data_IF_500011152951
#
_entry.id   IF_500011152951
#
_cell.length_a   1.000
_cell.length_b   1.000
_cell.length_c   1.000
_cell.angle_alpha   90.00
_cell.angle_beta   90.00
_cell.angle_gamma   90.00
#
_symmetry.space_group_name_H-M   'P 1'
#
loop_
_entity.id
_entity.type
_entity.pdbx_description
1 polymer ?
#
# COMPACT_ATOMS: atom_id res chain seq x y z
N UNK A 1 -4.31 -9.54 4.18
CA UNK A 1 -5.16 -10.48 4.27
C UNK A 1 -5.43 -11.53 4.59
N UNK A 2 -4.85 -12.25 5.54
CA UNK A 2 -4.28 -13.62 6.64
C UNK A 2 -5.09 -12.51 7.71
N UNK A 3 -5.14 -11.42 8.30
CA UNK A 3 -6.07 -11.47 9.52
C UNK A 3 -7.21 -11.10 9.09
N UNK A 4 -7.60 -10.49 7.95
CA UNK A 4 -9.06 -10.44 7.49
C UNK A 4 -9.73 -11.48 7.54
N UNK A 5 -9.06 -13.16 6.65
CA UNK A 5 -9.66 -14.13 6.64
C UNK A 5 -9.56 -14.88 7.59
N UNK A 6 -9.41 -14.86 9.03
CA UNK A 6 -9.19 -14.72 10.46
C UNK A 6 -11.06 -14.43 11.30
N UNK A 7 -11.22 -13.36 10.85
CA UNK A 7 -12.93 -12.34 11.27
C UNK A 7 -13.59 -13.66 11.04
N UNK A 8 -14.77 -13.36 11.95
CA UNK A 8 -15.36 -14.70 12.04
C UNK A 8 -16.82 -14.32 10.88
N UNK A 9 -16.81 -13.20 10.52
CA UNK A 9 -17.62 -13.03 8.93
C UNK A 9 -16.88 -13.59 8.12
N UNK A 10 -15.97 -13.35 7.92
CA UNK A 10 -14.68 -14.26 6.76
C UNK A 10 -15.16 -15.93 6.80
N UNK A 11 -14.84 -16.13 8.41
CA UNK A 11 -15.09 -17.85 8.27
C UNK A 11 -16.25 -18.37 7.95
N UNK A 12 -17.07 -17.42 8.33
CA UNK A 12 -19.08 -17.69 8.03
C UNK A 12 -18.95 -17.86 6.69
N UNK A 13 -18.45 -17.01 5.76
CA UNK A 13 -18.49 -16.53 4.00
C UNK A 13 -17.62 -18.06 3.75
N UNK A 14 -16.88 -18.64 4.48
CA UNK A 14 -15.49 -19.36 3.27
C UNK A 14 -14.98 -18.99 2.98
N UNK A 15 -14.69 -17.67 2.83
CA UNK A 15 -13.24 -16.96 2.68
C UNK A 15 -11.89 -17.25 3.25
N UNK A 16 -10.92 -17.43 2.47
CA UNK A 16 -9.62 -17.57 2.94
C UNK A 16 -8.53 -16.24 2.64
N UNK A 17 -7.38 -16.75 3.04
CA UNK A 17 -6.50 -15.60 2.65
C UNK A 17 -6.46 -15.68 1.43
N UNK A 18 -6.19 -15.88 0.30
CA UNK A 18 -6.08 -15.97 -1.36
C UNK A 18 -7.37 -15.11 -1.67
N UNK A 19 -8.57 -15.01 -1.18
CA UNK A 19 -10.08 -14.28 -1.44
C UNK A 19 -9.65 -12.62 -1.21
N UNK A 20 -8.81 -12.31 -0.36
CA UNK A 20 -8.55 -10.77 -0.17
C UNK A 20 -7.50 -10.52 -0.70
N UNK A 21 -6.86 -11.21 -2.09
CA UNK A 21 -6.42 -10.65 -3.38
C UNK A 21 -6.63 -9.68 -4.39
N UNK A 22 -6.91 -8.92 -4.27
CA UNK A 22 -7.14 -7.89 -5.20
C UNK A 22 -6.44 -8.01 -7.16
N UNK A 23 -5.70 -9.02 -7.26
CA UNK A 23 -5.37 -9.67 -8.24
C UNK A 23 -5.91 -10.84 -8.39
N UNK A 24 -6.15 -11.16 -7.96
CA UNK A 24 -6.33 -13.42 -8.11
C UNK A 24 -7.39 -13.55 -7.22
N UNK A 25 -7.88 -12.98 -5.94
CA UNK A 25 -8.95 -13.07 -5.01
C UNK A 25 -10.10 -12.88 -5.94
N UNK A 26 -11.48 -13.83 -4.81
CA UNK A 26 -12.90 -14.20 -4.92
C UNK A 26 -13.51 -12.56 -4.56
N UNK A 27 -12.51 -11.91 -4.14
CA UNK A 27 -13.16 -10.55 -3.65
C UNK A 27 -12.85 -9.39 -4.11
N UNK A 28 -12.26 -9.62 -5.37
CA UNK A 28 -11.95 -8.38 -6.52
C UNK A 28 -12.63 -8.08 -6.88
N UNK A 29 -12.79 -6.65 -7.52
CA UNK A 29 -13.95 -6.76 -8.39
C UNK A 29 -14.22 -6.70 -9.59
N UNK A 30 -15.50 -7.43 -9.75
CA UNK A 30 -15.27 -7.91 -11.28
C UNK A 30 -15.51 -7.39 -12.47
N UNK A 31 -15.79 -5.75 -12.45
CA UNK A 31 -15.89 -4.76 -13.40
C UNK A 31 -14.50 -4.31 -13.68
N UNK A 32 -13.64 -4.36 -12.91
CA UNK A 32 -12.23 -3.60 -13.12
C UNK A 32 -11.26 -4.95 -13.10
N UNK A 33 -11.33 -6.29 -12.49
CA UNK A 33 -10.90 -6.86 -12.18
C UNK A 33 -9.79 -6.74 -11.29
N UNK A 34 -10.03 -5.92 -10.56
CA UNK A 34 -9.29 -5.22 -9.38
C UNK A 34 -7.86 -4.43 -9.70
N UNK A 35 -7.77 -4.01 -10.95
CA UNK A 35 -7.33 -2.53 -11.14
C UNK A 35 -7.76 -1.34 -10.39
N UNK A 36 -8.97 -1.40 -10.04
CA UNK A 36 -9.05 0.11 -9.58
C UNK A 36 -9.77 1.36 -10.48
N UNK A 37 -9.40 0.94 -11.61
CA UNK A 37 -9.60 1.58 -12.81
C UNK A 37 -10.29 1.04 -14.21
N UNK A 38 -10.70 1.75 -14.60
CA UNK A 38 -10.92 1.29 -16.57
C UNK A 38 -9.91 2.03 -16.96
N UNK A 39 -9.30 1.50 -18.34
CA UNK A 39 -8.33 2.03 -19.01
C UNK A 39 -10.08 2.37 -20.25
N UNK A 40 -10.31 3.60 -20.91
CA UNK A 40 -10.81 3.87 -22.08
C UNK A 40 -9.48 4.73 -23.17
N UNK A 41 -9.94 3.84 -24.19
CA UNK A 41 -9.02 3.96 -25.39
C UNK A 41 -9.92 5.04 -26.17
N UNK A 42 -9.14 5.76 -26.24
CA UNK A 42 -9.81 7.52 -26.63
C UNK A 42 -8.81 7.48 -28.42
N UNK A 43 -9.58 7.51 -29.35
CA UNK A 43 -8.59 7.26 -30.69
C UNK A 43 -7.76 8.51 -30.67
N UNK A 44 -6.41 8.14 -31.04
CA UNK A 44 -5.67 9.57 -30.91
C UNK A 44 -4.77 10.32 -29.77
N UNK A 45 -5.13 9.53 -28.85
CA UNK A 45 -5.18 10.42 -27.37
C UNK A 45 -4.19 8.94 -26.82
N UNK A 46 -3.61 9.36 -25.68
CA UNK A 46 -3.51 8.36 -24.37
C UNK A 46 -4.78 7.81 -23.83
N UNK A 47 -4.37 6.67 -23.50
CA UNK A 47 -5.33 6.00 -22.70
C UNK A 47 -5.36 6.65 -21.70
N UNK A 48 -7.20 7.13 -21.41
CA UNK A 48 -7.09 7.65 -19.86
C UNK A 48 -7.59 6.99 -19.13
N UNK A 49 -7.37 6.70 -17.89
CA UNK A 49 -7.75 5.78 -16.70
C UNK A 49 -8.71 6.40 -15.81
N UNK A 50 -9.88 6.08 -15.75
CA UNK A 50 -10.85 6.69 -14.99
C UNK A 50 -11.31 5.56 -13.63
N UNK A 51 -11.60 6.19 -12.64
CA UNK A 51 -11.90 5.39 -11.06
C UNK A 51 -12.96 4.02 -12.03
N UNK A 52 -13.14 3.11 -11.42
CA UNK A 52 -13.89 2.09 -11.78
C UNK A 52 -15.47 2.29 -11.26
N UNK A 53 -16.62 2.78 -12.38
CA UNK A 53 -17.67 3.42 -11.76
C UNK A 53 -18.43 2.09 -10.49
N UNK A 54 -17.94 1.27 -10.44
CA UNK A 54 -18.36 0.08 -9.28
C UNK A 54 -17.86 0.10 -8.06
N UNK A 55 -16.35 -0.05 -8.46
CA UNK A 55 -15.80 -0.38 -6.58
C UNK A 55 -14.93 1.31 -6.59
N UNK A 56 -15.36 2.44 -7.36
CA UNK A 56 -14.91 3.40 -7.10
C UNK A 56 -13.03 4.10 -6.55
N UNK A 57 -12.35 2.53 -7.18
CA UNK A 57 -11.03 2.79 -6.92
C UNK A 57 -10.57 1.76 -5.89
N UNK A 58 -11.47 1.29 -4.57
CA UNK A 58 -11.34 0.56 -3.83
C UNK A 58 -10.47 -0.80 -4.15
N UNK A 59 -11.07 -1.45 -5.56
CA UNK A 59 -10.36 -3.03 -6.29
C UNK A 59 -11.18 -4.02 -5.45
N UNK A 60 -12.21 -3.79 -4.80
CA UNK A 60 -12.72 -4.59 -4.33
C UNK A 60 -14.52 -4.83 -4.37
N UNK A 61 -15.14 -5.69 -4.46
CA UNK A 61 -16.51 -5.87 -4.69
C UNK A 61 -17.29 -6.41 -3.32
N UNK A 62 -18.68 -5.58 -3.55
CA UNK A 62 -19.24 -5.31 -2.54
C UNK A 62 -19.26 -6.26 -0.91
N UNK A 63 -19.32 -7.75 -1.36
CA UNK A 63 -18.50 -8.78 -0.32
C UNK A 63 -17.51 -8.25 0.58
N UNK A 64 -15.95 -7.77 0.27
CA UNK A 64 -15.15 -7.24 1.19
C UNK A 64 -15.61 -6.08 1.78
N UNK A 65 -17.15 -5.36 1.26
CA UNK A 65 -16.99 -4.40 2.45
C UNK A 65 -17.81 -4.81 3.81
N UNK A 66 -18.39 -6.04 3.61
CA UNK A 66 -19.15 -6.34 4.83
C UNK A 66 -17.96 -7.16 5.75
N UNK A 67 -16.80 -7.42 5.43
CA UNK A 67 -15.90 -8.30 6.55
C UNK A 67 -15.04 -6.70 6.97
N UNK A 68 -15.49 -6.94 8.31
CA UNK A 68 -14.32 -5.90 9.62
C UNK A 68 -13.87 -6.45 10.03
N UNK A 69 -12.28 -5.66 10.22
CA UNK A 69 -11.26 -6.30 11.14
C UNK A 69 -11.92 -5.41 12.44
N UNK A 70 -11.83 -5.33 13.51
CA UNK A 70 -11.82 -4.85 14.76
C UNK A 70 -10.30 -4.66 15.84
N UNK A 71 -10.04 -3.68 15.99
CA UNK A 71 -8.56 -3.89 16.35
C UNK A 71 -8.35 -3.39 17.99
N UNK A 72 -7.45 -4.15 18.75
CA UNK A 72 -7.83 -3.82 20.40
C UNK A 72 -7.38 -2.30 20.75
N UNK A 73 -7.35 -1.59 19.87
CA UNK A 73 -7.43 -0.07 20.32
C UNK A 73 -8.86 0.76 20.06
N UNK A 74 -9.81 -0.10 19.01
CA UNK A 74 -11.41 0.19 19.05
C UNK A 74 -11.61 0.29 17.68
N UNK A 75 -10.24 0.30 16.36
CA UNK A 75 -10.18 0.91 15.11
C UNK A 75 -11.38 -0.19 14.51
N UNK A 76 -12.38 0.25 13.87
CA UNK A 76 -12.86 -0.96 13.03
C UNK A 76 -13.04 -0.53 11.57
N UNK A 77 -12.32 -1.57 11.21
CA UNK A 77 -12.61 -1.11 9.49
C UNK A 77 -12.55 -2.71 8.17
N UNK A 78 -12.41 -2.11 7.19
CA UNK A 78 -12.97 -3.02 5.96
C UNK A 78 -11.42 -3.05 5.00
N UNK A 79 -10.91 -4.24 4.67
CA UNK A 79 -9.85 -4.33 3.87
C UNK A 79 -9.75 -2.77 2.37
N UNK A 80 -11.17 -2.32 1.75
CA UNK A 80 -11.41 -1.37 1.16
C UNK A 80 -11.14 -0.05 1.70
N UNK A 81 -11.53 -0.24 2.76
CA UNK A 81 -11.43 0.92 3.92
C UNK A 81 -9.56 1.18 4.31
N UNK A 82 -9.03 -0.01 4.91
CA UNK A 82 -7.41 0.09 4.53
C UNK A 82 -6.97 0.55 3.78
N UNK A 83 -7.49 0.26 2.48
CA UNK A 83 -6.59 0.37 1.26
C UNK A 83 -6.24 2.06 0.89
N UNK A 84 -7.91 2.58 1.20
CA UNK A 84 -8.18 3.78 1.49
C UNK A 84 -7.48 4.86 2.49
N UNK A 85 -6.50 4.40 3.23
CA UNK A 85 -6.21 5.17 4.20
C UNK A 85 -4.73 5.46 3.48
N UNK A 86 -4.24 6.39 3.92
CA UNK A 86 -2.70 7.18 3.97
C UNK A 86 -2.12 6.26 4.70
N UNK A 87 -0.31 6.11 4.73
CA UNK A 87 0.14 5.36 5.29
C UNK A 87 0.69 6.06 6.88
N UNK A 88 0.16 6.99 7.24
CA UNK A 88 -0.08 7.94 8.53
C UNK A 88 -0.96 7.18 9.27
N UNK A 89 -2.63 7.27 8.73
CA UNK A 89 -3.63 6.77 9.40
C UNK A 89 -3.27 5.00 9.53
N UNK A 90 -3.24 4.33 8.71
CA UNK A 90 -2.85 3.21 8.72
C UNK A 90 -1.59 2.57 9.41
N UNK A 91 -1.07 3.27 9.77
CA UNK A 91 0.05 3.19 10.94
C UNK A 91 -0.61 2.67 12.49
N UNK A 92 -1.41 3.67 13.20
CA UNK A 92 -2.47 3.58 14.15
C UNK A 92 -3.01 2.62 14.42
N UNK A 93 -4.35 2.45 12.72
CA UNK A 93 -5.11 1.50 12.87
C UNK A 93 -4.79 0.16 12.51
N UNK A 94 -3.27 -0.02 12.12
CA UNK A 94 -2.86 -1.52 12.16
C UNK A 94 -1.57 -1.82 13.48
N UNK A 95 -2.06 -1.02 14.05
CA UNK A 95 -1.32 -1.32 15.78
C UNK A 95 -0.65 -2.31 15.94
N UNK A 96 -2.40 -3.33 16.15
CA UNK A 96 -2.04 -4.54 16.46
C UNK A 96 -1.19 -5.49 15.75
N UNK A 97 -0.78 -4.81 14.25
CA UNK A 97 0.04 -5.91 13.23
C UNK A 97 1.59 -5.50 13.22
N UNK A 98 2.30 -5.79 14.41
CA UNK A 98 4.11 -5.82 14.26
C UNK A 98 4.63 -5.17 13.45
N UNK A 99 4.22 -6.46 12.36
CA UNK A 99 4.86 -6.91 11.06
C UNK A 99 5.05 -5.33 10.34
N UNK A 100 3.26 -5.24 10.17
CA UNK A 100 2.67 -4.68 9.17
C UNK A 100 3.24 -2.47 9.75
N UNK A 101 3.06 -2.73 10.90
CA UNK A 101 3.28 -1.14 11.53
C UNK A 101 4.91 -1.34 11.23
N UNK A 102 5.87 -2.05 11.65
CA UNK A 102 7.29 -2.30 11.03
C UNK A 102 7.49 -1.23 9.81
N UNK A 103 6.62 -2.01 8.83
CA UNK A 103 6.73 -1.59 7.31
C UNK A 103 6.46 -0.43 7.05
N UNK A 104 5.20 0.01 7.54
CA UNK A 104 4.35 1.28 7.05
C UNK A 104 5.23 2.26 7.91
N UNK A 105 6.06 2.36 9.09
CA UNK A 105 7.11 2.99 9.76
C UNK A 105 8.07 2.98 8.85
N UNK A 106 9.06 2.44 8.26
CA UNK A 106 9.83 2.76 7.21
C UNK A 106 9.55 3.75 6.22
N UNK A 107 7.86 3.81 5.40
CA UNK A 107 7.45 4.04 4.44
C UNK A 107 7.15 5.43 5.09
N UNK A 108 6.98 5.64 6.31
CA UNK A 108 6.61 7.32 6.75
C UNK A 108 8.17 7.60 7.09
N UNK A 109 8.78 7.01 7.60
CA UNK A 109 10.47 7.41 7.73
C UNK A 109 11.15 7.69 6.11
N UNK A 110 10.72 7.38 4.86
CA UNK A 110 11.00 7.85 3.53
C UNK A 110 10.18 9.03 3.09
N UNK A 111 9.24 9.76 3.96
CA UNK A 111 8.69 10.75 3.92
C UNK A 111 7.48 10.38 2.72
N UNK A 112 6.83 8.80 2.67
CA UNK A 112 5.87 8.49 2.10
C UNK A 112 4.04 8.43 3.07
N UNK A 113 4.58 9.05 4.06
CA UNK A 113 3.51 8.66 4.74
C UNK A 113 1.83 9.17 4.45
N UNK A 114 1.73 10.05 3.14
CA UNK A 114 0.64 10.78 2.79
C UNK A 114 -0.13 9.93 1.78
N UNK A 115 0.77 8.51 1.18
CA UNK A 115 0.71 7.88 0.23
C UNK A 115 -0.42 7.21 0.59
N UNK A 116 -1.48 6.40 -0.10
CA UNK A 116 -2.36 5.39 0.28
C UNK A 116 -2.13 4.22 -0.27
N UNK A 117 -2.45 3.35 1.04
CA UNK A 117 -2.30 2.12 0.90
C UNK A 117 -2.70 1.41 -0.67
N UNK A 118 -3.38 2.09 -1.44
CA UNK A 118 -4.04 1.31 -2.38
C UNK A 118 -3.33 2.23 -3.69
N UNK A 119 -2.75 3.23 -3.46
CA UNK A 119 -1.92 4.01 -4.34
C UNK A 119 -1.37 2.96 -5.80
N UNK A 120 -1.69 3.19 -6.81
CA UNK A 120 -1.32 2.81 -8.30
C UNK A 120 -0.04 3.17 -8.51
N UNK A 121 0.70 2.17 -8.75
CA UNK A 121 2.49 2.47 -9.15
C UNK A 121 2.67 3.57 -10.25
N UNK A 122 1.93 3.82 -11.39
CA UNK A 122 1.75 4.57 -12.17
C UNK A 122 1.47 6.08 -11.72
N UNK A 123 0.80 6.19 -10.53
CA UNK A 123 0.66 7.69 -10.15
C UNK A 123 2.05 8.05 -9.82
N UNK A 124 2.71 7.13 -9.00
CA UNK A 124 3.58 7.61 -8.25
C UNK A 124 5.05 8.45 -8.99
N UNK A 125 5.60 9.73 -8.58
CA UNK A 125 6.16 10.59 -8.92
C UNK A 125 7.54 9.71 -9.09
N UNK A 126 8.55 9.97 -9.50
CA UNK A 126 10.27 9.04 -9.51
C UNK A 126 10.85 8.92 -8.68
N UNK A 127 10.95 10.06 -7.91
CA UNK A 127 11.01 10.46 -6.40
C UNK A 127 10.19 9.40 -5.55
N UNK A 128 9.25 9.13 -5.30
CA UNK A 128 8.45 8.47 -4.50
C UNK A 128 8.46 6.59 -5.07
N UNK A 129 8.74 6.37 -6.11
CA UNK A 129 9.26 5.19 -6.42
C UNK A 129 10.33 4.81 -6.15
N UNK A 130 11.53 5.64 -6.17
CA UNK A 130 12.95 5.45 -5.86
C UNK A 130 12.86 5.04 -4.33
N UNK A 131 12.36 6.19 -3.80
CA UNK A 131 11.91 5.86 -2.29
C UNK A 131 11.22 4.27 -1.95
N UNK A 132 10.38 4.39 -2.78
CA UNK A 132 8.98 2.76 -2.03
C UNK A 132 10.06 1.75 -2.92
N UNK A 133 11.17 1.65 -3.40
CA UNK A 133 12.10 0.85 -4.21
C UNK A 133 13.18 0.56 -2.80
N UNK A 134 13.25 1.67 -2.00
CA UNK A 134 14.54 1.59 -1.40
C UNK A 134 13.70 1.07 0.06
N UNK A 135 12.62 1.06 0.21
CA UNK A 135 11.78 0.69 1.51
C UNK A 135 11.65 -0.90 1.66
N UNK A 136 11.72 -1.46 -0.32
CA UNK A 136 11.73 -3.11 -0.39
C UNK A 136 13.05 -3.72 -0.13
N UNK A 137 13.59 -2.88 -0.12
CA UNK A 137 15.37 -3.29 0.23
C UNK A 137 15.55 -3.03 1.88
N UNK A 138 15.32 -2.56 2.36
CA UNK A 138 15.29 -2.21 3.76
C UNK A 138 15.06 -3.75 4.49
N UNK A 139 16.16 -4.13 5.54
CA UNK A 139 15.93 -5.20 6.39
C UNK A 139 16.03 -6.99 5.05
N UNK A 140 16.78 -6.48 4.36
CA UNK A 140 18.08 -7.53 3.74
C UNK A 140 19.28 -7.37 3.99
N UNK A 141 19.92 -8.49 3.68
CA UNK A 141 21.55 -8.52 3.54
C UNK A 141 21.61 -7.39 2.28
N UNK A 142 22.42 -6.26 2.46
CA UNK A 142 23.30 -5.70 1.24
C UNK A 142 24.68 -6.31 0.74
N UNK A 143 25.39 -6.86 1.80
CA UNK A 143 26.74 -6.67 1.60
C UNK A 143 27.53 -6.57 0.12
N UNK A 144 26.69 -7.08 -0.45
CA UNK A 144 27.48 -6.91 -1.87
C UNK A 144 26.48 -5.60 -2.89
N UNK A 145 26.02 -4.78 -2.30
CA UNK A 145 24.96 -4.22 -3.35
C UNK A 145 25.25 -2.22 -3.19
N UNK A 146 25.46 -2.33 -4.57
CA UNK A 146 25.49 -1.25 -4.90
C UNK A 146 24.10 0.07 -5.18
N UNK A 147 23.63 1.03 -4.32
CA UNK A 147 22.60 2.23 -4.82
C UNK A 147 22.89 2.75 -5.52
N UNK A 148 22.51 2.92 -6.66
CA UNK A 148 22.65 4.50 -7.05
C UNK A 148 21.17 4.94 -6.93
N UNK A 149 21.24 6.69 -6.74
CA UNK A 149 20.15 7.40 -6.62
C UNK A 149 19.85 9.30 -7.25
N UNK A 150 18.89 8.61 -8.16
CA UNK A 150 18.79 9.80 -8.54
C UNK A 150 17.50 10.92 -7.96
N UNK A 151 18.52 12.03 -7.63
CA UNK A 151 17.85 13.24 -7.04
C UNK A 151 16.85 12.80 -6.02
N UNK A 152 17.28 11.83 -4.88
CA UNK A 152 16.57 11.29 -4.05
C UNK A 152 15.72 12.39 -2.87
N UNK A 153 16.24 13.31 -2.94
CA UNK A 153 15.01 14.64 -2.37
C UNK A 153 14.15 15.33 -3.12
N UNK A 154 14.01 15.22 -4.10
CA UNK A 154 13.33 15.83 -4.98
C UNK A 154 11.91 15.82 -4.35
N UNK A 155 10.79 16.95 -3.72
CA UNK A 155 9.44 16.63 -3.24
C UNK A 155 9.75 16.19 -1.80
N UNK A 156 10.94 16.26 -1.13
CA UNK A 156 11.09 16.47 0.11
C UNK A 156 10.82 17.47 0.86
N UNK A 157 10.40 17.43 1.82
CA UNK A 157 10.63 18.66 3.06
C UNK A 157 11.79 19.30 3.71
N UNK A 158 12.72 19.86 3.97
CA UNK A 158 14.22 19.82 4.75
C UNK A 158 13.98 19.00 5.70
N UNK A 159 13.43 18.83 6.33
CA UNK A 159 13.12 18.03 7.46
C UNK A 159 12.94 16.11 7.36
N UNK A 160 12.37 15.96 5.97
CA UNK A 160 12.17 14.58 5.66
C UNK A 160 13.30 14.42 4.98
N UNK A 161 14.31 15.18 4.44
CA UNK A 161 15.63 14.82 4.03
C UNK A 161 16.60 14.25 4.61
N UNK A 162 16.78 14.94 6.37
CA UNK A 162 17.29 14.30 7.45
C UNK A 162 16.90 12.89 7.76
N UNK A 163 15.63 12.81 7.76
CA UNK A 163 15.17 11.17 8.03
C UNK A 163 15.39 10.44 6.90
N UNK A 164 15.55 10.63 5.60
CA UNK A 164 16.44 10.22 4.34
C UNK A 164 17.68 9.79 4.95
N UNK A 165 18.42 10.56 5.10
CA UNK A 165 19.70 10.70 5.25
C UNK A 165 20.36 9.46 6.10
N UNK A 166 19.58 9.40 7.66
CA UNK A 166 19.11 8.34 8.66
C UNK A 166 18.78 7.09 7.78
N UNK A 167 17.96 7.02 7.24
CA UNK A 167 17.86 5.58 6.67
C UNK A 167 18.72 4.89 5.12
N UNK A 168 19.64 5.93 4.48
CA UNK A 168 20.93 5.48 4.01
C UNK A 168 21.73 5.31 4.86
N UNK A 169 22.34 5.96 6.23
CA UNK A 169 23.17 5.67 7.45
C UNK A 169 22.68 4.26 7.79
N UNK A 170 21.13 3.75 7.66
CA UNK A 170 20.84 2.44 7.94
C UNK A 170 21.30 1.25 7.09
N UNK A 171 21.39 1.76 5.94
CA UNK A 171 21.66 1.09 5.06
C UNK A 171 23.44 0.41 4.58
N UNK A 172 24.20 1.54 5.33
CA UNK A 172 25.05 1.46 5.05
C UNK A 172 25.91 0.81 6.21
N UNK A 173 25.02 0.57 7.26
CA UNK A 173 25.45 0.07 8.58
C UNK A 173 24.98 -1.44 8.60
N UNK A 174 23.91 -1.82 7.74
CA UNK A 174 23.46 -3.03 7.34
C UNK A 174 24.66 -4.05 6.54
N UNK A 175 25.14 -3.59 5.26
CA UNK A 175 25.86 -4.31 4.78
C UNK A 175 27.41 -3.44 4.52
#
# INVERSE_FOLDING_TARGET
RKVFARTPAAKAAGYKAGDFSYNTGRLRCPVCDGTGAISLDVQFLPDVDIPCPECRGSRYDKPAARIRYESRSGASFTLPQLMEMDIHTALEACSDWKIVTQRLQVLQDLGLGYLTLGEATPSLSGGEAQRLKLASEMGRSQADSVFVFDEPTIGLHPLDVQTLLRVFQTLIDAG
#
